data_IF_843911265086
#
_entry.id   IF_843911265086
#
_cell.length_a   1.000
_cell.length_b   1.000
_cell.length_c   1.000
_cell.angle_alpha   90.00
_cell.angle_beta   90.00
_cell.angle_gamma   90.00
#
_symmetry.space_group_name_H-M   'P 1'
#
loop_
_entity.id
_entity.type
_entity.pdbx_description
1 polymer ?
#
# COMPACT_ATOMS: atom_id res chain seq x y z
N UNK A 1 -12.07 -14.20 -8.28
CA UNK A 1 -11.63 -12.93 -7.78
C UNK A 1 -9.95 -13.18 -7.05
N UNK A 2 -9.17 -11.61 -7.22
CA UNK A 2 -8.03 -11.93 -7.54
C UNK A 2 -7.37 -12.19 -5.97
N UNK A 3 -6.46 -12.64 -5.51
CA UNK A 3 -5.99 -13.06 -4.09
C UNK A 3 -4.66 -12.16 -3.89
N UNK A 4 -4.05 -11.36 -4.61
CA UNK A 4 -3.06 -10.11 -4.46
C UNK A 4 -3.63 -8.85 -4.92
N UNK A 5 -2.94 -7.92 -4.42
CA UNK A 5 -3.44 -6.72 -3.85
C UNK A 5 -1.78 -5.83 -3.77
N UNK A 6 -2.07 -4.71 -5.17
CA UNK A 6 -1.18 -3.99 -4.20
C UNK A 6 -1.42 -2.96 -3.06
N UNK A 7 -0.50 -2.76 -2.67
CA UNK A 7 -0.86 -1.57 -1.03
C UNK A 7 0.07 -0.42 -1.41
N UNK A 8 -0.91 0.82 -1.11
CA UNK A 8 -0.39 2.23 -1.51
C UNK A 8 -0.65 2.99 -0.71
N UNK A 9 -0.21 4.21 -0.80
CA UNK A 9 -0.93 5.21 0.35
C UNK A 9 -1.90 6.22 -0.55
N UNK A 10 -2.35 7.15 -0.03
CA UNK A 10 -3.80 7.74 -0.75
C UNK A 10 -2.96 9.30 -1.13
N UNK A 11 -1.89 9.94 -0.19
CA UNK A 11 -1.35 11.08 0.16
C UNK A 11 -0.27 10.96 -1.09
N UNK A 12 0.21 10.13 -1.66
CA UNK A 12 1.22 9.97 -2.44
C UNK A 12 1.15 8.87 -3.92
N UNK A 13 0.40 8.23 -3.59
CA UNK A 13 -0.32 7.37 -4.29
C UNK A 13 1.10 6.02 -4.93
N UNK A 14 1.44 5.84 -3.92
CA UNK A 14 2.48 5.15 -3.62
C UNK A 14 2.92 3.73 -3.31
N UNK A 15 3.42 2.94 -4.49
CA UNK A 15 3.03 1.35 -3.62
C UNK A 15 4.34 1.42 -2.83
N UNK A 16 3.65 0.43 -1.98
CA UNK A 16 4.82 0.23 -0.53
C UNK A 16 5.01 -0.95 -0.77
N UNK A 17 4.01 -1.73 -1.45
CA UNK A 17 4.42 -3.89 -1.71
C UNK A 17 3.40 -3.61 -2.17
N UNK A 18 3.57 -5.15 -2.25
CA UNK A 18 2.07 -6.25 -2.53
C UNK A 18 2.11 -7.25 -1.58
N UNK A 19 0.38 -7.63 -1.37
CA UNK A 19 0.27 -8.63 -0.07
C UNK A 19 -0.83 -9.51 -1.16
N UNK A 20 -0.72 -10.68 -0.20
CA UNK A 20 -1.54 -11.77 -0.73
C UNK A 20 -2.46 -12.06 0.33
N UNK A 21 -4.13 -12.30 -0.08
CA UNK A 21 -4.58 -12.98 1.27
C UNK A 21 -4.11 -14.24 1.38
N UNK A 22 -3.98 -14.54 2.86
CA UNK A 22 -4.42 -15.98 3.44
C UNK A 22 -5.64 -16.92 3.90
N UNK A 23 -5.24 -18.31 4.02
CA UNK A 23 -6.62 -19.06 4.41
C UNK A 23 -7.39 -18.60 5.36
N UNK A 24 -6.97 -17.12 7.01
CA UNK A 24 -7.57 -17.09 7.97
C UNK A 24 -8.32 -15.99 7.46
N UNK A 25 -8.00 -15.17 6.29
CA UNK A 25 -8.79 -14.17 6.08
C UNK A 25 -7.94 -12.84 5.74
N UNK A 26 -6.44 -12.88 6.75
CA UNK A 26 -5.56 -11.86 6.70
C UNK A 26 -4.75 -11.89 5.59
N UNK A 27 -4.02 -10.98 5.46
CA UNK A 27 -2.66 -10.60 4.21
C UNK A 27 -1.47 -11.08 4.85
N UNK A 28 -0.89 -11.75 3.94
CA UNK A 28 0.78 -11.70 3.96
C UNK A 28 1.58 -10.67 2.69
N UNK A 29 2.69 -10.42 2.98
CA UNK A 29 3.65 -9.71 2.25
C UNK A 29 4.30 -10.68 0.99
N UNK A 30 4.35 -10.24 -0.44
CA UNK A 30 5.04 -11.02 -1.00
C UNK A 30 6.25 -10.28 -0.89
N UNK A 31 7.59 -11.64 -1.74
CA UNK A 31 8.62 -11.23 -1.77
C UNK A 31 8.92 -10.48 -2.84
N UNK A 32 10.26 -9.33 -2.28
CA UNK A 32 10.96 -8.67 -4.20
C UNK A 32 11.75 -9.41 -4.23
N UNK A 33 11.29 -9.13 -6.20
CA UNK A 33 12.31 -10.18 -7.36
C UNK A 33 13.88 -9.63 -6.78
N UNK A 34 14.72 -8.49 -6.07
CA UNK A 34 15.72 -8.02 -6.18
C UNK A 34 16.65 -8.80 -5.08
N UNK A 35 15.34 -9.54 -3.76
CA UNK A 35 16.27 -10.08 -3.09
C UNK A 35 15.88 -11.62 -3.33
N UNK A 36 17.42 -11.77 -4.36
CA UNK A 36 17.92 -13.04 -4.68
C UNK A 36 17.75 -14.23 -4.75
N UNK A 37 16.50 -14.83 -5.22
CA UNK A 37 16.42 -16.44 -5.56
C UNK A 37 17.44 -17.04 -5.34
N UNK A 38 17.30 -17.84 -3.90
CA UNK A 38 17.88 -19.42 -3.97
C UNK A 38 19.35 -19.28 -3.07
N UNK A 39 19.82 -17.88 -2.98
CA UNK A 39 20.93 -17.61 -2.29
C UNK A 39 20.09 -17.36 -0.60
N UNK A 40 20.61 -18.26 0.60
CA UNK A 40 20.09 -18.35 1.68
C UNK A 40 20.17 -16.88 2.51
N UNK A 41 19.14 -16.28 3.39
CA UNK A 41 19.32 -15.24 4.05
C UNK A 41 20.14 -15.05 4.85
N UNK A 42 21.65 -15.63 4.58
CA UNK A 42 23.04 -15.55 5.24
C UNK A 42 23.66 -14.16 4.46
N UNK A 43 22.66 -13.18 4.12
CA UNK A 43 22.84 -11.47 4.57
C UNK A 43 22.87 -11.52 6.37
N UNK A 44 23.60 -11.87 6.60
CA UNK A 44 23.63 -11.71 8.11
C UNK A 44 23.84 -11.20 8.72
N UNK A 45 22.56 -10.32 9.14
CA UNK A 45 22.06 -9.22 9.99
C UNK A 45 22.12 -9.45 11.04
N UNK A 46 23.12 -9.19 12.27
CA UNK A 46 23.00 -9.22 13.85
C UNK A 46 21.59 -9.54 14.17
N UNK A 47 20.92 -8.72 13.79
CA UNK A 47 19.67 -8.24 14.20
C UNK A 47 18.02 -9.04 14.32
N UNK A 48 17.76 -10.20 13.28
CA UNK A 48 16.92 -10.65 13.31
C UNK A 48 16.99 -11.88 14.17
N UNK A 49 15.36 -11.47 14.92
CA UNK A 49 15.00 -12.43 16.18
C UNK A 49 13.86 -13.49 15.38
N UNK A 50 13.59 -13.37 14.20
CA UNK A 50 12.50 -13.91 14.17
C UNK A 50 12.00 -14.26 12.52
N UNK A 51 10.86 -14.49 12.05
CA UNK A 51 9.92 -14.37 11.24
C UNK A 51 8.65 -14.29 11.12
N UNK A 52 8.01 -13.01 10.27
CA UNK A 52 6.93 -12.38 10.00
C UNK A 52 5.71 -13.13 9.00
N UNK A 53 5.24 -13.89 9.54
CA UNK A 53 3.92 -14.67 8.34
C UNK A 53 2.53 -13.60 8.99
N UNK A 54 2.51 -13.10 7.57
CA UNK A 54 1.02 -12.23 8.05
C UNK A 54 0.99 -11.20 9.24
N UNK A 55 -0.14 -11.45 9.74
CA UNK A 55 0.17 -10.19 11.03
C UNK A 55 1.02 -11.07 11.79
N UNK A 56 1.50 -12.13 12.02
CA UNK A 56 2.06 -12.82 13.34
C UNK A 56 3.74 -12.69 13.04
N UNK A 57 3.88 -12.61 14.45
CA UNK A 57 5.91 -12.94 14.15
C UNK A 57 5.59 -13.92 15.23
N UNK A 58 6.50 -14.77 14.65
CA UNK A 58 7.26 -16.18 15.69
C UNK A 58 9.18 -16.07 15.95
N UNK A 59 8.98 -15.97 16.78
CA UNK A 59 10.09 -15.61 17.38
C UNK A 59 11.30 -17.45 17.51
N UNK A 60 12.41 -16.68 17.39
CA UNK A 60 13.24 -18.18 17.12
C UNK A 60 13.72 -18.90 17.85
N UNK A 61 13.05 -18.64 19.51
CA UNK A 61 12.87 -19.61 20.57
C UNK A 61 11.80 -20.79 19.98
N UNK A 62 10.59 -19.74 19.41
CA UNK A 62 9.19 -20.82 19.33
C UNK A 62 10.08 -21.56 17.68
N UNK A 63 10.88 -20.73 17.11
CA UNK A 63 10.91 -22.06 15.91
C UNK A 63 12.11 -23.19 16.25
N UNK A 64 13.10 -22.84 16.94
CA UNK A 64 14.30 -23.50 17.49
C UNK A 64 13.53 -24.95 18.58
N UNK A 65 12.38 -24.55 19.31
CA UNK A 65 11.87 -25.12 20.04
C UNK A 65 11.06 -25.94 18.93
N UNK A 66 10.26 -25.64 18.33
CA UNK A 66 9.13 -26.43 17.06
C UNK A 66 9.76 -27.45 16.18
N UNK A 67 11.26 -26.96 15.78
CA UNK A 67 11.96 -27.94 15.41
C UNK A 67 12.86 -28.89 16.11
N UNK A 68 13.26 -28.84 17.10
CA UNK A 68 13.36 -30.14 18.19
C UNK A 68 12.49 -30.90 18.32
N UNK A 69 11.24 -30.83 18.35
CA UNK A 69 9.80 -31.36 17.92
C UNK A 69 9.90 -32.52 17.26
N UNK A 70 9.79 -31.38 15.55
CA UNK A 70 9.57 -31.76 14.46
C UNK A 70 10.76 -32.95 14.20
N UNK A 71 12.11 -32.64 14.79
CA UNK A 71 13.25 -33.72 14.62
C UNK A 71 12.87 -34.98 15.53
N UNK A 72 12.68 -34.86 16.90
CA UNK A 72 12.26 -36.04 17.40
C UNK A 72 11.14 -36.73 17.62
N UNK A 73 10.10 -36.40 16.41
CA UNK A 73 8.89 -37.31 16.36
C UNK A 73 9.07 -38.71 15.52
N UNK A 74 8.45 -39.36 16.24
CA UNK A 74 7.98 -40.50 15.91
C UNK A 74 7.42 -41.29 14.68
N UNK A 75 8.18 -41.80 13.67
CA UNK A 75 7.28 -41.73 12.38
C UNK A 75 5.64 -42.78 12.87
N UNK A 76 4.67 -42.54 13.42
CA UNK A 76 3.99 -43.63 14.01
C UNK A 76 3.05 -43.33 14.90
N UNK A 77 3.33 -41.93 16.03
CA UNK A 77 2.39 -41.18 16.93
C UNK A 77 1.48 -40.09 16.48
N UNK A 78 2.55 -39.74 15.35
CA UNK A 78 1.74 -38.28 14.49
C UNK A 78 1.99 -38.17 12.75
N UNK A 79 0.88 -37.55 12.50
CA UNK A 79 0.73 -37.43 10.92
C UNK A 79 1.95 -36.62 10.53
N UNK A 80 2.45 -35.79 11.93
CA UNK A 80 3.50 -34.69 11.42
C UNK A 80 5.39 -35.39 11.43
N UNK A 81 6.36 -34.93 10.95
CA UNK A 81 6.50 -34.22 9.67
C UNK A 81 5.52 -34.93 8.48
N UNK A 82 5.12 -34.32 7.79
CA UNK A 82 4.16 -34.27 6.22
C UNK A 82 4.48 -34.07 5.06
N UNK A 83 4.65 -35.25 4.03
CA UNK A 83 5.15 -34.35 3.24
C UNK A 83 4.77 -33.13 2.46
N UNK A 84 5.66 -32.19 1.42
CA UNK A 84 5.52 -31.09 1.59
C UNK A 84 4.92 -31.06 0.26
N UNK A 85 3.74 -30.20 -0.29
CA UNK A 85 3.08 -30.42 -0.96
C UNK A 85 2.47 -29.32 -2.48
N UNK A 86 3.44 -27.94 -1.60
CA UNK A 86 3.36 -26.75 -2.36
C UNK A 86 3.92 -26.53 -3.44
N UNK A 87 4.32 -25.50 -4.21
CA UNK A 87 5.05 -25.19 -4.79
C UNK A 87 6.53 -24.02 -5.08
N UNK A 88 6.37 -23.65 -3.88
CA UNK A 88 8.17 -23.22 -3.37
C UNK A 88 9.47 -23.78 -3.32
N UNK A 89 9.11 -25.02 -3.53
CA UNK A 89 10.45 -26.25 -3.32
C UNK A 89 9.84 -27.56 -4.28
N UNK A 90 10.74 -27.79 -4.73
CA UNK A 90 10.32 -28.75 -5.88
C UNK A 90 10.27 -30.09 -4.97
N UNK A 91 9.03 -31.25 -5.43
CA UNK A 91 8.43 -32.29 -4.88
C UNK A 91 9.59 -33.38 -4.98
N UNK A 92 10.21 -33.57 -5.75
CA UNK A 92 11.62 -34.30 -5.82
C UNK A 92 12.60 -34.28 -4.98
N UNK A 93 12.99 -33.29 -4.14
CA UNK A 93 13.54 -32.88 -3.49
C UNK A 93 13.23 -33.62 -1.75
N UNK A 94 11.95 -34.07 -1.22
CA UNK A 94 11.50 -34.88 0.15
C UNK A 94 11.24 -33.76 0.82
N UNK A 95 10.58 -32.54 0.52
CA UNK A 95 10.74 -31.50 1.86
C UNK A 95 9.87 -32.07 2.48
N UNK A 96 9.71 -31.57 4.32
CA UNK A 96 8.63 -31.87 4.84
C UNK A 96 8.06 -31.16 5.89
N UNK A 97 7.04 -30.27 6.31
CA UNK A 97 6.39 -29.98 6.68
C UNK A 97 5.62 -30.20 8.42
N UNK A 98 6.05 -29.05 9.22
CA UNK A 98 5.95 -28.99 10.66
C UNK A 98 4.85 -27.95 10.92
N UNK A 99 3.52 -28.15 11.75
CA UNK A 99 2.60 -27.12 11.99
C UNK A 99 3.52 -25.99 13.14
N UNK A 100 3.34 -25.44 13.29
CA UNK A 100 3.46 -23.97 14.42
C UNK A 100 2.23 -23.41 14.62
N UNK A 101 2.21 -23.76 15.76
CA UNK A 101 0.95 -23.18 16.73
C UNK A 101 0.87 -21.76 17.38
N UNK A 102 -0.24 -21.04 17.62
CA UNK A 102 -0.50 -19.88 18.30
C UNK A 102 -0.33 -19.56 19.68
N UNK A 103 1.27 -18.71 19.89
CA UNK A 103 1.38 -18.06 21.22
C UNK A 103 2.40 -19.20 21.94
N UNK A 104 2.17 -18.99 22.72
CA UNK A 104 3.24 -20.17 24.08
C UNK A 104 3.25 -21.59 23.76
N UNK A 105 2.16 -22.17 22.60
CA UNK A 105 1.96 -23.63 22.91
C UNK A 105 2.82 -24.42 21.38
N UNK A 106 3.34 -25.03 21.56
CA UNK A 106 4.24 -26.09 20.90
C UNK A 106 2.85 -27.13 20.43
N UNK A 107 3.30 -27.34 18.87
CA UNK A 107 2.34 -28.43 17.97
C UNK A 107 3.54 -29.98 18.88
N UNK A 108 2.96 -30.72 19.96
CA UNK A 108 4.07 -32.22 20.30
C UNK A 108 3.26 -33.58 19.22
N UNK A 109 2.21 -33.43 19.14
CA UNK A 109 1.24 -34.91 18.41
C UNK A 109 -0.04 -34.95 18.15
N UNK A 110 -0.49 -35.78 17.80
CA UNK A 110 -1.81 -36.00 17.41
C UNK A 110 -2.28 -35.29 16.22
N UNK A 111 -3.88 -36.07 15.83
CA UNK A 111 -4.58 -35.71 15.22
C UNK A 111 -5.67 -34.41 15.10
N UNK A 112 -5.30 -33.52 15.65
CA UNK A 112 -5.69 -32.79 16.03
C UNK A 112 -6.24 -31.48 15.23
N UNK A 113 -7.93 -31.34 15.21
CA UNK A 113 -8.80 -30.55 14.12
C UNK A 113 -7.82 -29.07 13.48
N UNK A 114 -7.68 -28.35 14.79
CA UNK A 114 -7.35 -27.55 14.39
C UNK A 114 -6.00 -26.84 14.40
N UNK A 115 -4.84 -27.51 13.12
CA UNK A 115 -3.75 -27.33 13.20
C UNK A 115 -3.73 -25.68 12.22
N UNK A 116 -3.29 -24.78 12.77
CA UNK A 116 -3.29 -23.40 11.95
C UNK A 116 -2.32 -23.52 10.89
N UNK A 117 -2.61 -22.36 9.81
CA UNK A 117 -2.07 -22.51 8.72
C UNK A 117 -0.74 -22.32 8.62
N UNK A 118 0.20 -21.99 9.38
CA UNK A 118 1.67 -21.94 9.58
C UNK A 118 2.59 -23.17 10.03
N UNK A 119 3.16 -23.26 8.99
CA UNK A 119 4.24 -23.99 9.24
C UNK A 119 5.70 -24.28 8.72
N UNK A 120 6.58 -24.83 9.52
CA UNK A 120 8.25 -25.38 9.09
C UNK A 120 8.28 -25.94 8.27
N UNK A 121 9.39 -25.56 7.19
CA UNK A 121 10.03 -26.05 5.86
C UNK A 121 10.63 -27.43 6.66
N UNK A 122 11.41 -28.11 6.28
CA UNK A 122 12.47 -28.87 6.69
C UNK A 122 12.87 -29.80 5.23
N UNK A 123 13.76 -30.32 5.32
CA UNK A 123 14.35 -30.73 4.57
C UNK A 123 13.95 -32.31 4.69
N UNK A 124 14.80 -33.11 4.05
CA UNK A 124 14.76 -34.54 4.07
C UNK A 124 15.36 -35.31 4.67
N UNK A 125 16.31 -34.68 5.68
CA UNK A 125 17.57 -34.97 7.12
C UNK A 125 16.59 -33.89 7.74
N UNK A 126 15.76 -33.55 7.80
CA UNK A 126 14.80 -32.70 9.12
C UNK A 126 15.53 -31.89 10.14
N UNK A 127 16.28 -31.01 8.49
CA UNK A 127 16.92 -29.15 9.30
C UNK A 127 16.15 -28.78 8.82
N UNK A 128 16.44 -27.53 9.23
CA UNK A 128 15.44 -26.34 8.83
C UNK A 128 15.52 -25.45 7.93
N UNK A 129 14.74 -25.32 6.75
CA UNK A 129 14.65 -24.69 5.63
C UNK A 129 14.14 -23.22 5.36
N UNK A 130 12.87 -22.70 5.64
CA UNK A 130 12.55 -21.81 6.35
C UNK A 130 10.89 -22.02 6.66
N UNK A 131 10.58 -20.55 7.25
CA UNK A 131 8.68 -20.65 7.54
C UNK A 131 7.81 -20.34 6.12
N UNK A 132 6.72 -21.43 6.59
CA UNK A 132 5.16 -21.10 5.55
C UNK A 132 3.87 -20.83 5.81
N UNK A 133 3.63 -19.65 5.33
CA UNK A 133 1.78 -19.42 5.54
C UNK A 133 1.22 -20.22 4.33
N UNK A 134 0.00 -20.65 4.49
CA UNK A 134 -0.91 -21.65 3.64
C UNK A 134 -1.46 -20.42 3.26
N UNK A 135 -1.80 -19.86 1.83
CA UNK A 135 -2.88 -19.45 1.01
C UNK A 135 -3.68 -19.80 0.52
N UNK A 136 -4.84 -19.20 -0.27
CA UNK A 136 -5.88 -20.13 -0.77
C UNK A 136 -5.66 -20.73 -2.06
N UNK A 137 -5.84 -22.27 -2.11
CA UNK A 137 -5.59 -22.82 -3.38
C UNK A 137 -4.43 -24.02 -3.25
N UNK A 138 -4.46 -24.38 -1.61
CA UNK A 138 -3.03 -24.79 -1.71
C UNK A 138 -2.45 -24.33 -1.87
N UNK A 139 -1.69 -23.14 -1.72
CA UNK A 139 -1.12 -22.29 -2.20
C UNK A 139 0.01 -21.92 -0.87
N UNK A 140 1.42 -21.96 -0.74
CA UNK A 140 2.15 -21.53 0.19
C UNK A 140 2.88 -20.34 -0.03
N UNK A 141 2.97 -19.10 0.78
CA UNK A 141 3.98 -18.04 0.96
C UNK A 141 4.74 -18.22 2.01
N UNK A 142 6.56 -17.79 1.99
CA UNK A 142 7.57 -17.37 2.31
C UNK A 142 7.57 -16.76 3.32
N UNK A 143 7.37 -16.88 5.03
CA UNK A 143 7.40 -15.67 5.96
C UNK A 143 8.74 -15.02 5.32
N UNK A 144 8.37 -13.74 6.37
CA UNK A 144 9.82 -12.48 5.97
C UNK A 144 10.34 -12.77 7.33
N UNK A 145 12.05 -13.10 6.90
CA UNK A 145 12.77 -12.92 8.19
C UNK A 145 13.02 -11.27 8.57
N UNK A 146 12.65 -11.36 9.80
CA UNK A 146 12.31 -9.99 10.34
C UNK A 146 12.60 -9.87 12.01
N UNK A 147 13.04 -8.54 12.09
CA UNK A 147 13.21 -8.06 13.49
C UNK A 147 11.78 -7.66 14.36
N UNK A 148 11.24 -8.36 15.22
CA UNK A 148 10.55 -7.53 16.03
C UNK A 148 11.41 -6.93 16.78
N UNK A 149 10.97 -5.46 16.43
CA UNK A 149 11.74 -4.37 17.44
C UNK A 149 11.17 -4.48 18.79
N UNK A 150 12.20 -4.35 19.49
CA UNK A 150 11.57 -3.96 20.98
C UNK A 150 11.07 -2.69 21.30
N UNK A 151 9.55 -3.07 21.96
CA UNK A 151 8.95 -1.61 21.68
C UNK A 151 9.54 -0.34 22.59
N UNK A 152 10.15 0.02 21.43
CA UNK A 152 10.92 1.22 21.61
C UNK A 152 9.99 2.14 22.76
N UNK A 153 10.55 2.68 23.56
CA UNK A 153 10.12 3.96 24.56
C UNK A 153 9.15 4.66 23.43
N UNK A 154 8.35 5.93 23.96
CA UNK A 154 7.42 6.01 22.97
C UNK A 154 7.84 7.51 22.21
N UNK A 155 9.41 8.30 22.38
CA UNK A 155 9.71 9.16 21.88
C UNK A 155 11.40 8.76 20.96
N UNK A 156 11.04 8.25 20.26
CA UNK A 156 12.03 8.37 18.90
C UNK A 156 12.07 8.91 17.71
N UNK A 157 13.15 9.88 17.56
CA UNK A 157 12.63 11.13 17.21
C UNK A 157 12.97 10.82 15.61
N UNK A 158 13.83 9.48 15.21
CA UNK A 158 14.58 9.45 14.05
C UNK A 158 13.49 8.93 12.38
N UNK A 159 11.89 8.98 12.30
CA UNK A 159 11.43 8.15 11.67
C UNK A 159 11.02 8.89 10.19
N UNK A 160 11.80 10.16 9.57
CA UNK A 160 11.26 10.83 9.14
C UNK A 160 12.27 11.13 7.83
N UNK A 161 12.66 9.87 7.63
CA UNK A 161 14.00 10.47 6.60
C UNK A 161 13.81 10.05 4.93
N UNK A 162 12.66 10.38 4.63
CA UNK A 162 12.65 9.96 2.68
C UNK A 162 11.93 11.42 1.95
N UNK A 163 12.67 12.15 1.95
CA UNK A 163 12.36 13.45 1.31
C UNK A 163 11.99 13.25 -0.39
N UNK A 164 11.85 14.31 -0.84
CA UNK A 164 10.63 14.44 -1.81
C UNK A 164 10.93 15.59 -2.26
N UNK A 165 10.14 15.41 -4.27
CA UNK A 165 10.72 16.19 -5.24
C UNK A 165 9.41 16.87 -5.49
N UNK A 166 9.63 18.42 -5.87
CA UNK A 166 8.68 19.67 -5.49
C UNK A 166 7.90 19.57 -6.82
N UNK A 167 6.27 19.45 -6.35
CA UNK A 167 4.97 19.42 -6.90
C UNK A 167 5.02 21.38 -6.89
N UNK A 168 4.92 22.11 -7.40
CA UNK A 168 4.40 23.23 -7.06
C UNK A 168 2.74 23.33 -7.62
N UNK A 169 2.47 24.09 -6.99
CA UNK A 169 1.07 24.48 -6.61
C UNK A 169 0.70 25.40 -5.59
N UNK A 170 -0.89 25.60 -5.33
CA UNK A 170 -1.37 26.29 -4.08
C UNK A 170 -1.93 25.77 -3.22
N UNK A 171 -2.07 26.29 -2.20
CA UNK A 171 -2.00 25.46 -0.39
C UNK A 171 -3.11 26.80 0.00
N UNK A 172 -4.48 26.32 -0.23
CA UNK A 172 -5.36 26.77 0.56
C UNK A 172 -6.03 26.51 1.60
N UNK A 173 -5.47 27.12 2.61
CA UNK A 173 -5.66 26.56 4.16
C UNK A 173 -4.96 25.11 4.38
N UNK A 174 -5.84 23.86 4.16
CA UNK A 174 -5.51 22.63 4.50
C UNK A 174 -5.48 21.66 3.02
N UNK A 175 -5.87 22.67 1.75
CA UNK A 175 -5.73 21.72 0.93
C UNK A 175 -5.32 22.35 -0.15
N UNK A 176 -4.31 21.66 -0.63
CA UNK A 176 -3.17 21.50 -1.66
C UNK A 176 -3.87 21.54 -3.66
N UNK A 177 -3.45 22.17 -4.26
CA UNK A 177 -4.27 22.05 -5.40
C UNK A 177 -2.77 22.44 -6.55
N UNK A 178 -2.43 21.03 -7.15
CA UNK A 178 -1.19 21.34 -7.96
C UNK A 178 -1.49 22.14 -9.47
N UNK A 179 -0.89 22.49 -10.00
CA UNK A 179 -0.18 23.04 -11.08
C UNK A 179 -1.27 22.55 -12.36
N UNK A 180 -1.06 21.14 -12.58
CA UNK A 180 -1.25 20.32 -13.58
C UNK A 180 -2.82 20.74 -13.62
N UNK A 181 -3.55 20.21 -12.54
CA UNK A 181 -5.30 19.96 -12.16
C UNK A 181 -5.48 21.30 -11.89
N UNK A 182 -4.66 22.35 -12.09
CA UNK A 182 -5.65 24.01 -12.36
C UNK A 182 -4.98 24.04 -13.61
N UNK A 183 -4.55 23.68 -14.40
CA UNK A 183 -4.08 23.97 -16.08
C UNK A 183 -5.48 23.40 -16.48
N UNK A 184 -5.91 22.03 -16.37
CA UNK A 184 -6.83 20.80 -16.87
C UNK A 184 -7.71 21.69 -16.67
N UNK A 185 -8.11 22.24 -15.16
CA UNK A 185 -9.58 23.32 -14.87
C UNK A 185 -9.54 24.03 -16.17
N UNK A 186 -8.15 25.14 -16.18
CA UNK A 186 -8.26 26.21 -16.93
C UNK A 186 -8.96 26.30 -18.71
N UNK A 187 -8.13 24.59 -18.89
CA UNK A 187 -8.42 24.40 -20.14
C UNK A 187 -10.57 23.90 -20.53
N UNK A 188 -10.74 23.49 -19.45
CA UNK A 188 -12.65 23.17 -19.12
C UNK A 188 -13.10 24.37 -18.79
N UNK A 189 -12.73 25.42 -18.30
CA UNK A 189 -13.10 26.70 -17.89
C UNK A 189 -13.25 27.57 -19.60
N UNK A 190 -12.10 27.27 -20.08
CA UNK A 190 -12.05 28.19 -21.72
C UNK A 190 -12.91 27.27 -22.56
N UNK A 191 -13.31 25.91 -22.70
CA UNK A 191 -14.25 25.33 -23.41
C UNK A 191 -15.52 25.85 -23.40
N UNK A 192 -16.02 25.88 -21.81
CA UNK A 192 -17.39 26.08 -21.17
C UNK A 192 -17.80 27.08 -21.63
N UNK A 193 -16.82 28.61 -21.55
CA UNK A 193 -16.84 29.84 -22.09
C UNK A 193 -17.06 30.34 -23.40
N UNK A 194 -16.86 29.47 -24.05
CA UNK A 194 -17.22 29.29 -25.88
C UNK A 194 -18.30 28.51 -26.44
N UNK A 195 -19.41 28.38 -25.20
CA UNK A 195 -20.24 27.98 -25.41
C UNK A 195 -21.33 28.92 -25.35
N UNK A 196 -22.25 28.62 -26.48
CA UNK A 196 -23.53 29.82 -26.63
C UNK A 196 -24.38 29.40 -25.31
N UNK A 197 -24.88 28.57 -24.58
CA UNK A 197 -25.44 28.65 -23.34
C UNK A 197 -25.18 29.44 -22.30
N UNK A 198 -25.86 30.58 -21.95
CA UNK A 198 -25.71 31.31 -20.75
C UNK A 198 -25.37 30.40 -19.42
N UNK A 199 -23.96 30.25 -19.54
CA UNK A 199 -22.96 29.92 -18.17
C UNK A 199 -23.50 30.97 -17.19
N UNK A 200 -23.18 30.64 -16.36
CA UNK A 200 -23.17 31.81 -14.76
C UNK A 200 -21.46 31.93 -14.40
N UNK A 201 -20.44 30.93 -14.81
CA UNK A 201 -19.34 30.92 -14.86
C UNK A 201 -18.56 31.09 -16.26
N UNK A 202 -17.34 31.36 -16.54
CA UNK A 202 -16.83 32.13 -15.53
C UNK A 202 -17.20 33.49 -15.21
N UNK A 203 -17.10 33.81 -13.90
CA UNK A 203 -17.74 35.29 -13.69
C UNK A 203 -16.52 36.46 -13.81
N UNK A 204 -16.90 37.42 -14.05
CA UNK A 204 -15.33 38.67 -13.67
C UNK A 204 -15.76 39.12 -12.80
N UNK A 205 -14.45 39.41 -12.12
CA UNK A 205 -14.15 39.71 -10.99
C UNK A 205 -13.13 40.71 -10.90
N UNK A 206 -12.57 41.94 -10.08
CA UNK A 206 -11.64 42.86 -10.22
C UNK A 206 -11.42 43.71 -8.75
N UNK A 207 -11.80 42.49 -7.84
CA UNK A 207 -12.22 43.07 -6.23
C UNK A 207 -11.01 42.83 -5.61
N UNK A 208 -10.51 43.42 -4.09
CA UNK A 208 -9.73 42.72 -3.68
C UNK A 208 -9.71 41.05 -3.22
N UNK A 209 -8.68 40.14 -3.36
CA UNK A 209 -7.13 40.56 -3.09
C UNK A 209 -6.26 40.79 -4.50
N UNK A 210 -7.19 40.68 -5.48
CA UNK A 210 -6.85 40.43 -7.21
C UNK A 210 -6.44 42.70 -8.03
N UNK A 211 -7.47 43.06 -7.68
CA UNK A 211 -7.55 44.44 -7.66
C UNK A 211 -7.06 44.97 -9.35
N UNK A 212 -7.60 43.67 -10.38
CA UNK A 212 -7.30 43.74 -12.01
C UNK A 212 -8.33 42.82 -12.29
N UNK A 213 -8.82 43.36 -13.56
CA UNK A 213 -10.05 42.01 -14.52
C UNK A 213 -9.08 41.05 -14.46
N UNK A 214 -10.07 39.85 -13.75
CA UNK A 214 -10.08 38.38 -13.86
C UNK A 214 -11.00 37.75 -14.21
N UNK A 215 -11.37 36.74 -14.20
CA UNK A 215 -11.89 35.52 -14.14
C UNK A 215 -12.31 34.18 -12.91
N UNK A 216 -13.38 34.29 -12.52
CA UNK A 216 -13.00 33.80 -10.97
C UNK A 216 -14.29 32.44 -11.60
N UNK A 217 -14.02 30.61 -11.12
CA UNK A 217 -14.89 29.44 -11.57
C UNK A 217 -14.68 29.16 -9.63
N UNK A 218 -15.72 28.30 -9.22
CA UNK A 218 -15.84 27.41 -8.33
C UNK A 218 -14.79 26.80 -8.26
N UNK A 219 -14.39 26.47 -7.55
CA UNK A 219 -13.19 25.13 -7.55
C UNK A 219 -13.46 24.12 -6.08
N UNK A 220 -13.81 22.67 -6.75
CA UNK A 220 -13.90 21.20 -5.66
C UNK A 220 -12.49 20.82 -4.53
N UNK A 221 -12.69 20.44 -3.90
CA UNK A 221 -11.35 20.29 -2.67
C UNK A 221 -10.64 19.24 -3.18
N UNK A 222 -11.02 18.66 -4.33
CA UNK A 222 -10.10 17.79 -5.43
C UNK A 222 -9.40 18.70 -6.23
N UNK A 223 -9.52 19.80 -6.83
CA UNK A 223 -9.28 20.57 -7.87
C UNK A 223 -10.07 20.15 -9.03
N UNK A 224 -11.20 19.36 -8.91
CA UNK A 224 -12.07 19.52 -9.85
C UNK A 224 -13.26 20.76 -10.48
N UNK A 225 -13.35 21.19 -11.77
CA UNK A 225 -14.00 22.27 -11.37
C UNK A 225 -15.99 22.16 -10.96
N UNK A 226 -16.35 22.65 -10.08
CA UNK A 226 -17.76 22.93 -10.37
C UNK A 226 -18.62 22.91 -11.11
N UNK A 227 -20.04 21.80 -11.46
CA UNK A 227 -20.74 21.55 -12.35
C UNK A 227 -22.09 22.14 -12.36
N UNK A 228 -22.79 21.66 -10.97
CA UNK A 228 -23.92 21.69 -10.33
C UNK A 228 -23.78 21.34 -8.90
N UNK A 229 -24.61 21.93 -7.88
CA UNK A 229 -24.62 21.88 -6.41
C UNK A 229 -24.14 22.95 -5.40
N UNK A 230 -23.58 22.50 -4.55
CA UNK A 230 -23.08 23.34 -3.72
C UNK A 230 -22.04 23.72 -3.99
N UNK A 231 -21.65 25.29 -3.93
CA UNK A 231 -20.23 25.70 -3.91
C UNK A 231 -19.66 24.96 -3.32
N UNK A 232 -18.65 24.54 -2.99
CA UNK A 232 -17.43 24.51 -2.33
C UNK A 232 -16.57 26.11 -2.41
N UNK A 233 -15.71 26.50 -1.19
CA UNK A 233 -15.21 27.73 -0.83
C UNK A 233 -14.34 27.95 -1.66
N UNK A 234 -13.29 27.42 -2.11
CA UNK A 234 -12.37 27.41 -3.06
C UNK A 234 -12.67 27.75 -4.48
N UNK A 235 -11.90 29.03 -5.13
CA UNK A 235 -11.99 29.75 -6.18
C UNK A 235 -10.84 29.73 -7.20
N UNK A 236 -11.12 29.13 -8.39
CA UNK A 236 -10.09 28.86 -9.40
C UNK A 236 -9.87 30.49 -9.92
N UNK A 237 -9.07 31.12 -9.63
CA UNK A 237 -8.63 32.40 -10.58
C UNK A 237 -8.17 32.62 -11.55
N UNK A 238 -8.71 33.07 -12.70
CA UNK A 238 -7.51 33.25 -14.16
C UNK A 238 -7.70 34.35 -14.79
N UNK A 239 -6.52 34.31 -15.73
CA UNK A 239 -6.87 36.35 -16.77
C UNK A 239 -7.69 36.14 -17.68
N UNK A 240 -8.07 36.93 -17.98
CA UNK A 240 -9.02 37.16 -19.28
C UNK A 240 -8.83 35.89 -20.66
N UNK A 241 -7.45 35.35 -20.57
CA UNK A 241 -7.12 34.71 -21.80
C UNK A 241 -6.87 33.23 -20.96
N UNK A 242 -7.83 33.00 -20.36
CA UNK A 242 -7.80 31.65 -19.28
C UNK A 242 -6.66 30.82 -18.89
N UNK A 243 -5.64 31.86 -18.34
CA UNK A 243 -4.02 31.13 -17.45
C UNK A 243 -4.51 31.25 -16.39
N UNK A 244 -3.58 29.94 -15.46
CA UNK A 244 -3.83 29.93 -14.04
C UNK A 244 -3.43 31.08 -13.34
N UNK A 245 -4.02 32.08 -12.98
CA UNK A 245 -3.37 33.47 -12.24
C UNK A 245 -2.95 32.99 -10.66
N UNK A 246 -4.28 32.36 -9.78
CA UNK A 246 -4.31 31.86 -8.40
C UNK A 246 -5.24 31.10 -8.49
N UNK A 247 -4.75 30.52 -6.94
CA UNK A 247 -6.14 30.00 -6.29
C UNK A 247 -6.38 31.24 -4.81
N UNK A 248 -7.91 30.62 -5.27
CA UNK A 248 -8.57 31.65 -3.81
C UNK A 248 -9.28 30.73 -3.12
N UNK A 249 -10.10 31.64 -1.32
CA UNK A 249 -10.51 30.76 -0.76
C UNK A 249 -11.46 31.91 0.06
N UNK A 250 -12.69 31.67 -0.13
CA UNK A 250 -13.69 32.49 0.64
C UNK A 250 -14.09 32.17 1.63
N UNK A 251 -13.45 33.05 2.65
CA UNK A 251 -13.76 32.97 3.98
C UNK A 251 -14.30 34.22 4.80
N UNK A 252 -15.63 33.87 5.49
CA UNK A 252 -16.66 34.92 5.91
C UNK A 252 -16.84 36.16 4.65
N UNK A 253 -17.33 35.28 3.99
CA UNK A 253 -17.64 36.63 2.48
C UNK A 253 -16.60 37.27 1.84
N UNK A 254 -15.27 37.11 2.34
CA UNK A 254 -13.88 37.76 1.66
C UNK A 254 -13.28 36.51 0.49
N UNK A 255 -12.64 37.08 0.10
CA UNK A 255 -11.81 35.99 -0.69
C UNK A 255 -10.33 36.26 -0.22
N UNK A 256 -9.81 35.51 0.06
CA UNK A 256 -8.08 35.25 0.73
C UNK A 256 -7.44 34.36 -0.93
N UNK A 257 -6.76 35.11 -0.98
CA UNK A 257 -5.39 34.28 -2.46
C UNK A 257 -4.54 33.43 -1.42
N UNK A 258 -4.58 32.44 -1.99
CA UNK A 258 -4.09 30.96 -1.16
C UNK A 258 -2.28 31.46 -1.79
N UNK A 259 -1.52 30.66 -1.08
CA UNK A 259 0.06 30.86 -0.89
C UNK A 259 0.64 29.54 -2.39
N UNK A 260 1.22 30.57 -3.24
CA UNK A 260 1.83 29.61 -4.01
C UNK A 260 2.86 28.87 -3.18
N UNK A 261 2.96 27.48 -3.50
CA UNK A 261 3.97 26.67 -2.70
C UNK A 261 4.64 25.80 -2.99
N UNK A 262 5.53 24.81 -3.03
CA UNK A 262 5.81 23.79 -3.87
C UNK A 262 6.10 22.78 -2.77
N UNK A 263 5.11 21.42 -2.89
CA UNK A 263 5.29 20.43 -2.03
C UNK A 263 6.31 19.82 -2.27
N UNK A 264 7.36 19.33 -1.43
CA UNK A 264 8.39 18.31 -2.11
C UNK A 264 7.40 17.01 -1.87
N UNK A 265 7.18 16.33 -2.56
CA UNK A 265 6.45 14.91 -2.35
C UNK A 265 7.40 13.77 -3.59
N UNK A 266 7.64 12.86 -2.62
CA UNK A 266 8.38 11.69 -3.64
C UNK A 266 7.21 10.67 -2.83
N UNK A 267 6.20 10.47 -4.28
CA UNK A 267 6.14 9.17 -4.50
C UNK A 267 7.96 8.55 -4.61
N UNK A 268 8.66 7.71 -3.86
CA UNK A 268 9.45 6.83 -3.66
C UNK A 268 8.59 5.06 -3.90
N UNK A 269 8.02 5.41 -5.17
CA UNK A 269 7.52 4.12 -5.40
C UNK A 269 8.69 2.81 -5.44
N UNK A 270 7.69 1.85 -4.92
CA UNK A 270 8.92 0.49 -4.88
C UNK A 270 9.23 -0.10 -6.13
N UNK A 271 10.39 0.31 -6.50
CA UNK A 271 10.98 -0.06 -8.17
C UNK A 271 10.89 -1.21 -8.09
N UNK A 272 11.45 -2.21 -7.01
CA UNK A 272 11.09 -3.45 -6.97
C UNK A 272 9.97 -4.40 -8.02
N UNK A 273 10.34 -5.10 -8.39
CA UNK A 273 9.30 -6.47 -8.64
C UNK A 273 8.83 -7.01 -7.80
N UNK A 274 7.81 -7.65 -7.93
CA UNK A 274 7.36 -8.86 -6.42
C UNK A 274 7.46 -10.44 -7.16
N UNK A 275 7.58 -11.02 -6.46
CA UNK A 275 7.37 -12.39 -6.65
C UNK A 275 6.04 -13.03 -5.62
N UNK A 276 4.66 -13.42 -6.52
CA UNK A 276 3.73 -13.69 -5.51
C UNK A 276 3.27 -14.88 -5.84
N UNK A 277 3.93 -16.03 -4.92
CA UNK A 277 3.69 -17.56 -5.30
C UNK A 277 4.25 -17.95 -6.67
N UNK A 278 3.31 -18.01 -7.65
CA UNK A 278 3.82 -17.99 -9.27
C UNK A 278 3.11 -16.88 -9.85
N UNK A 279 2.98 -15.69 -9.11
CA UNK A 279 2.65 -14.27 -10.27
C UNK A 279 3.79 -13.45 -10.12
N UNK A 280 4.69 -13.17 -11.18
CA UNK A 280 5.85 -12.17 -11.00
C UNK A 280 4.52 -11.20 -11.37
N UNK A 281 4.81 -9.91 -10.81
CA UNK A 281 3.77 -8.42 -10.91
C UNK A 281 5.38 -7.31 -11.09
N UNK A 282 5.17 -7.38 -12.21
CA UNK A 282 6.57 -5.84 -12.49
C UNK A 282 5.71 -4.90 -11.47
N UNK A 283 6.87 -4.30 -11.35
CA UNK A 283 6.68 -2.30 -10.49
C UNK A 283 5.74 -1.79 -11.69
N UNK A 284 6.00 -1.82 -12.64
CA UNK A 284 5.09 -0.94 -13.95
C UNK A 284 3.33 -1.62 -13.23
N UNK A 285 3.43 -2.77 -13.56
CA UNK A 285 1.54 -3.42 -13.17
C UNK A 285 1.30 -2.50 -11.92
N UNK A 286 2.40 -2.35 -10.86
CA UNK A 286 1.99 -2.45 -9.44
C UNK A 286 1.43 -0.49 -9.56
N UNK A 287 2.48 0.17 -10.53
CA UNK A 287 2.09 1.82 -10.39
C UNK A 287 1.03 1.86 -11.48
N UNK A 288 0.73 1.11 -12.57
CA UNK A 288 -0.46 1.22 -13.33
C UNK A 288 -2.07 0.75 -12.42
N UNK A 289 -1.63 -0.14 -11.08
CA UNK A 289 -2.91 -0.16 -10.69
C UNK A 289 -2.68 0.81 -9.66
N UNK A 290 -1.94 1.50 -8.56
CA UNK A 290 -2.41 2.59 -7.25
C UNK A 290 -2.64 3.36 -8.59
N UNK A 291 -2.25 3.98 -9.72
CA UNK A 291 -3.12 5.29 -10.29
C UNK A 291 -4.05 4.92 -11.21
N UNK A 292 -4.71 3.67 -11.45
CA UNK A 292 -6.17 3.31 -11.72
C UNK A 292 -6.69 3.67 -10.08
N UNK A 293 -6.10 2.91 -9.10
CA UNK A 293 -6.76 2.89 -7.80
C UNK A 293 -7.29 4.36 -7.14
N UNK A 294 -6.40 5.34 -7.30
CA UNK A 294 -6.31 6.49 -6.81
C UNK A 294 -7.25 7.35 -7.65
N UNK A 295 -7.21 7.16 -9.20
CA UNK A 295 -8.50 7.92 -10.07
C UNK A 295 -9.92 7.32 -9.34
N UNK A 296 -9.90 5.91 -9.21
CA UNK A 296 -11.25 5.41 -8.46
C UNK A 296 -11.68 6.01 -6.86
N UNK A 297 -10.61 6.40 -6.07
CA UNK A 297 -10.80 7.17 -4.72
C UNK A 297 -11.69 8.48 -4.99
N UNK A 298 -11.26 9.24 -5.89
CA UNK A 298 -12.18 10.30 -6.20
C UNK A 298 -13.35 10.33 -6.96
N UNK A 299 -13.70 9.15 -7.42
CA UNK A 299 -14.89 8.83 -8.01
C UNK A 299 -16.33 9.04 -7.22
N UNK A 300 -17.42 9.95 -7.39
CA UNK A 300 -18.81 9.28 -6.96
C UNK A 300 -19.88 7.45 -6.39
N UNK A 301 -18.82 6.82 -7.48
CA UNK A 301 -19.20 5.86 -7.40
C UNK A 301 -18.85 5.11 -6.10
N UNK A 302 -19.70 3.98 -5.61
CA UNK A 302 -19.80 2.84 -4.78
C UNK A 302 -18.76 1.98 -5.11
N UNK A 303 -17.74 1.77 -5.61
CA UNK A 303 -16.40 1.18 -5.87
C UNK A 303 -16.19 0.26 -4.61
N UNK A 304 -16.07 -1.13 -4.80
CA UNK A 304 -15.54 -2.15 -3.84
C UNK A 304 -14.13 -1.62 -3.36
N UNK A 305 -13.57 -1.36 -4.66
CA UNK A 305 -11.94 -0.69 -4.27
C UNK A 305 -11.70 0.83 -4.45
N UNK A 306 -10.42 1.46 -4.24
CA UNK A 306 -9.78 0.79 -3.31
C UNK A 306 -10.42 0.51 -1.92
N UNK A 307 -9.58 -0.14 -1.26
CA UNK A 307 -10.68 -0.62 0.45
C UNK A 307 -9.47 -0.37 1.54
N UNK A 308 -9.72 -0.21 2.24
CA UNK A 308 -8.83 0.57 3.57
C UNK A 308 -8.15 -0.82 3.74
N UNK A 309 -6.99 -1.35 4.66
CA UNK A 309 -5.86 -2.00 5.03
C UNK A 309 -5.07 -1.92 6.42
N UNK A 310 -5.82 -3.28 6.56
CA UNK A 310 -5.28 -3.41 8.19
C UNK A 310 -4.77 -4.88 8.46
N UNK A 311 -3.70 -4.79 7.53
CA UNK A 311 -3.20 -5.69 7.74
C UNK A 311 -1.27 -5.70 8.20
N UNK A 312 -0.32 -6.21 7.75
CA UNK A 312 1.29 -6.13 8.10
C UNK A 312 1.47 -4.99 7.72
N UNK A 313 1.99 -3.73 8.82
CA UNK A 313 2.58 -2.48 8.32
C UNK A 313 3.58 -2.42 7.33
N UNK A 314 4.00 -1.39 6.91
CA UNK A 314 4.92 -1.24 5.41
C UNK A 314 6.20 -0.26 6.69
N UNK A 315 7.17 0.20 5.48
CA UNK A 315 8.18 0.79 6.38
C UNK A 315 7.55 2.69 6.25
N UNK A 316 7.06 2.87 5.26
CA UNK A 316 6.37 4.05 5.86
C UNK A 316 4.87 3.97 6.36
N UNK A 317 4.59 5.59 6.57
CA UNK A 317 3.86 5.26 8.22
C UNK A 317 2.42 4.88 6.98
N UNK A 318 0.97 4.84 7.49
CA UNK A 318 -0.14 4.84 6.84
C UNK A 318 -0.99 5.90 6.86
N UNK A 319 -2.06 5.98 6.53
CA UNK A 319 -3.02 5.13 6.50
C UNK A 319 -2.89 4.55 4.31
N UNK A 320 -2.80 3.05 4.57
CA UNK A 320 -2.88 2.29 3.48
C UNK A 320 -4.09 1.65 2.79
N UNK A 321 -4.21 2.28 1.85
CA UNK A 321 -5.35 1.62 1.05
C UNK A 321 -4.73 0.28 -0.11
N UNK A 322 -5.78 -1.16 -0.45
CA UNK A 322 -5.56 -2.04 -1.79
C UNK A 322 -6.54 -1.96 -3.02
N UNK A 323 -5.71 -2.54 -3.63
CA UNK A 323 -6.14 -2.74 -4.99
C UNK A 323 -5.95 -3.34 -5.62
N UNK A 324 -7.11 -4.52 -6.82
CA UNK A 324 -6.83 -5.57 -7.10
C UNK A 324 -5.25 -6.00 -7.80
N UNK A 325 -4.08 -6.92 -8.24
CA UNK A 325 -2.56 -6.17 -8.60
C UNK A 325 -3.22 -6.61 -10.29
N UNK A 326 -4.18 -7.07 -10.08
CA UNK A 326 -4.37 -7.70 -12.01
C UNK A 326 -6.14 -7.44 -12.53
N UNK A 327 -5.81 -7.29 -13.88
CA UNK A 327 -6.87 -7.89 -14.14
C UNK A 327 -6.16 -8.16 -15.45
#
# INVERSE_FOLDING_TARGET
MTTFRVVFTRDSDEVVGVVSKITTNDYTKCIRRDNSYIGSSHLESEDFNGFLCGNRFFADEIIQQSLALAQTSVQGSSIYPYPYFGLLYPADEGFLMWPIMRGKKLYKSGKTAHIGPFYLILNKERLFVDVVVSGYGKNFLRCIRSRQAPKAPASDPHSKLFVQPPKPGYLCGKTFFDNKVLEDAAKIAKKHASKVVKSKFPQSYSGHPYYKPCLIWPLLKDGNIYRRGMKAPYRLILTPNYEVMSVAILVKNEFKACDKKIIKSKKKHDESDYHCFKQNLSYQQLVDAAEKACVQMNSAVTNHFPAGYEGPKFNSEGPYFTYPAVQ
#
